data_IF_648641259675
#
_entry.id   IF_648641259675
#
_cell.length_a   1.000
_cell.length_b   1.000
_cell.length_c   1.000
_cell.angle_alpha   90.00
_cell.angle_beta   90.00
_cell.angle_gamma   90.00
#
_symmetry.space_group_name_H-M   'P 1'
#
loop_
_entity.id
_entity.type
_entity.pdbx_description
1 polymer ?
#
# COMPACT_ATOMS: atom_id res chain seq x y z
N UNK A 1 32.32 -14.96 15.84
CA UNK A 1 32.44 -16.00 14.32
C UNK A 1 31.53 -15.33 13.44
N UNK A 2 31.46 -15.25 12.36
CA UNK A 2 30.79 -14.38 10.87
C UNK A 2 29.15 -14.31 11.40
N UNK A 3 28.56 -13.22 10.56
CA UNK A 3 26.89 -13.04 10.47
C UNK A 3 27.06 -14.18 8.58
N UNK A 4 25.63 -14.80 9.01
CA UNK A 4 25.02 -15.21 7.81
C UNK A 4 24.21 -15.06 7.19
N UNK A 5 24.77 -14.57 6.13
CA UNK A 5 24.15 -13.42 4.84
C UNK A 5 23.03 -14.96 4.29
N UNK A 6 21.93 -14.24 4.44
CA UNK A 6 20.48 -15.37 3.98
C UNK A 6 21.27 -14.59 2.26
N UNK A 7 21.33 -15.99 1.80
CA UNK A 7 21.50 -16.19 0.46
C UNK A 7 20.26 -15.78 -0.14
N UNK A 8 20.24 -14.97 -1.33
CA UNK A 8 19.04 -14.99 -2.35
C UNK A 8 19.19 -15.94 -3.55
N UNK A 9 18.27 -16.84 -3.76
CA UNK A 9 18.41 -17.82 -4.43
C UNK A 9 18.40 -17.11 -6.17
N UNK A 10 19.82 -16.70 -6.77
CA UNK A 10 20.06 -16.51 -7.93
C UNK A 10 19.78 -17.36 -8.87
N UNK A 11 19.39 -18.78 -8.01
CA UNK A 11 19.50 -19.77 -9.28
C UNK A 11 18.54 -20.27 -10.57
N UNK A 12 17.52 -19.81 -10.06
CA UNK A 12 15.97 -19.53 -10.84
C UNK A 12 15.88 -18.81 -11.77
N UNK A 13 16.74 -17.36 -11.75
CA UNK A 13 16.68 -16.58 -12.55
C UNK A 13 17.54 -16.25 -13.53
N UNK A 14 18.76 -17.41 -13.66
CA UNK A 14 20.11 -17.61 -14.97
C UNK A 14 19.31 -18.56 -15.56
N UNK A 15 18.38 -19.23 -15.85
CA UNK A 15 17.67 -19.81 -16.29
C UNK A 15 17.18 -19.31 -17.69
N UNK A 16 16.55 -18.29 -17.39
CA UNK A 16 15.67 -17.40 -18.69
C UNK A 16 16.39 -16.75 -19.52
N UNK A 17 16.32 -17.18 -20.76
CA UNK A 17 17.14 -16.15 -21.72
C UNK A 17 16.95 -14.82 -21.49
N UNK A 18 18.04 -13.72 -22.05
CA UNK A 18 17.96 -12.18 -21.81
C UNK A 18 16.59 -11.55 -22.34
N UNK A 19 16.04 -12.34 -23.38
CA UNK A 19 15.03 -11.82 -24.29
C UNK A 19 13.72 -11.84 -23.45
N UNK A 20 13.30 -13.08 -22.53
CA UNK A 20 12.21 -13.20 -22.20
C UNK A 20 12.49 -12.73 -20.50
N UNK A 21 13.60 -12.51 -19.82
CA UNK A 21 13.37 -11.67 -18.88
C UNK A 21 12.58 -9.94 -19.01
N UNK A 22 12.46 -9.68 -19.88
CA UNK A 22 11.69 -8.06 -20.07
C UNK A 22 9.87 -8.43 -20.46
N UNK A 23 9.68 -10.05 -21.21
CA UNK A 23 8.67 -10.41 -20.97
C UNK A 23 8.01 -10.94 -19.32
N UNK A 24 9.02 -10.51 -18.45
CA UNK A 24 8.39 -11.11 -17.28
C UNK A 24 8.27 -9.60 -16.87
N UNK A 25 8.06 -8.91 -16.88
CA UNK A 25 7.70 -7.49 -15.93
C UNK A 25 6.70 -6.83 -16.88
N UNK A 26 5.23 -6.78 -15.91
CA UNK A 26 4.36 -5.67 -16.72
C UNK A 26 4.60 -4.46 -17.05
N UNK A 27 4.22 -4.40 -18.00
CA UNK A 27 4.38 -2.75 -18.75
C UNK A 27 3.19 -1.95 -18.06
N UNK A 28 3.77 -0.70 -17.98
CA UNK A 28 3.01 0.46 -16.86
C UNK A 28 1.43 -0.02 -17.04
N UNK A 29 1.20 0.29 -18.26
CA UNK A 29 -0.43 -0.15 -18.53
C UNK A 29 -1.08 -1.30 -18.10
N UNK A 30 -0.35 -2.53 -18.16
CA UNK A 30 -0.95 -3.66 -17.84
C UNK A 30 -1.19 -3.45 -15.66
N UNK A 31 0.35 -3.00 -15.49
CA UNK A 31 0.05 -2.86 -13.79
C UNK A 31 -1.12 -1.34 -13.68
N UNK A 32 -1.69 -0.49 -14.29
CA UNK A 32 -2.59 0.65 -14.12
C UNK A 32 -3.80 -0.49 -14.30
N UNK A 33 -3.79 -1.11 -15.43
CA UNK A 33 -5.03 -1.79 -15.39
C UNK A 33 -5.33 -3.24 -13.95
N UNK A 34 -4.60 -3.63 -13.77
CA UNK A 34 -4.09 -4.22 -12.43
C UNK A 34 -4.43 -4.03 -11.26
N UNK A 35 -4.05 -3.15 -10.92
CA UNK A 35 -4.45 -1.67 -9.70
C UNK A 35 -5.64 -1.52 -9.75
N UNK A 36 -6.29 -1.16 -10.96
CA UNK A 36 -7.92 -1.20 -11.12
C UNK A 36 -8.74 -2.00 -10.98
N UNK A 37 -8.79 -3.15 -11.02
CA UNK A 37 -9.00 -4.17 -10.66
C UNK A 37 -9.15 -4.74 -9.44
N UNK A 38 -8.46 -4.21 -8.70
CA UNK A 38 -8.23 -4.89 -7.43
C UNK A 38 -9.30 -4.17 -6.51
N UNK A 39 -9.60 -4.60 -5.77
CA UNK A 39 -10.78 -4.16 -4.56
C UNK A 39 -10.47 -2.97 -3.93
N UNK A 40 -11.48 -2.21 -4.04
CA UNK A 40 -11.28 -0.76 -3.00
C UNK A 40 -11.35 -0.60 -1.68
N UNK A 41 -10.88 0.17 -0.92
CA UNK A 41 -11.27 0.35 0.55
C UNK A 41 -12.05 1.22 0.92
N UNK A 42 -13.59 0.68 1.27
CA UNK A 42 -14.00 1.92 1.76
C UNK A 42 -13.92 2.78 2.23
N UNK A 43 -14.41 3.69 2.19
CA UNK A 43 -14.42 5.13 2.44
C UNK A 43 -13.14 5.54 2.48
N UNK A 44 -11.68 5.21 0.96
CA UNK A 44 -10.80 5.74 0.94
C UNK A 44 -10.35 6.03 -0.28
N UNK A 45 -9.71 6.45 -1.26
CA UNK A 45 -9.39 6.84 -2.60
C UNK A 45 -9.18 6.03 -3.06
N UNK A 46 -9.65 5.62 -4.42
CA UNK A 46 -9.44 4.40 -5.06
C UNK A 46 -8.47 4.33 -5.85
N UNK A 47 -7.44 5.44 -6.20
CA UNK A 47 -6.51 5.62 -6.63
C UNK A 47 -5.20 5.30 -5.87
N UNK A 48 -5.34 5.46 -4.27
CA UNK A 48 -4.04 5.84 -3.50
C UNK A 48 -4.43 4.28 -2.91
N UNK A 49 -5.06 3.83 -2.58
CA UNK A 49 -5.61 2.60 -1.88
C UNK A 49 -6.39 1.63 -2.19
N UNK A 50 -5.59 0.34 -1.88
CA UNK A 50 -6.67 -1.54 -2.57
C UNK A 50 -6.58 -2.14 -1.89
N UNK A 51 -7.47 -2.90 -1.80
CA UNK A 51 -6.68 -4.92 -1.25
C UNK A 51 -6.45 -5.30 -2.37
N UNK A 52 -5.72 -5.77 -1.13
CA UNK A 52 -4.33 -7.25 -2.25
C UNK A 52 -5.09 -8.60 -2.12
N UNK A 53 -5.00 -9.10 -2.99
CA UNK A 53 -5.87 -10.51 -3.42
C UNK A 53 -5.83 -11.15 -2.21
N UNK A 54 -5.11 -10.91 -1.06
CA UNK A 54 -5.72 -11.89 0.43
C UNK A 54 -6.11 -10.72 0.95
N UNK A 55 -6.51 -9.85 1.16
CA UNK A 55 -7.73 -8.78 1.42
C UNK A 55 -7.28 -7.89 2.36
N UNK A 56 -5.76 -7.58 2.40
CA UNK A 56 -4.81 -6.59 3.09
C UNK A 56 -4.93 -5.20 2.00
N UNK A 57 -4.94 -3.84 3.25
CA UNK A 57 -4.49 -2.99 2.61
C UNK A 57 -2.97 -2.32 1.76
N UNK A 58 -3.55 -2.07 0.92
CA UNK A 58 -1.90 -1.71 0.10
C UNK A 58 -2.17 -0.33 -0.07
N UNK A 59 -0.91 0.81 0.18
CA UNK A 59 -0.93 1.85 -0.33
C UNK A 59 -0.41 1.89 -2.30
N UNK A 60 -0.57 2.51 -3.26
CA UNK A 60 -0.16 3.16 -4.56
C UNK A 60 1.21 3.31 -4.58
N UNK A 61 1.64 4.25 -3.65
CA UNK A 61 2.68 5.06 -3.35
C UNK A 61 4.35 3.93 -3.16
N UNK A 62 3.38 2.59 -2.46
CA UNK A 62 4.26 1.91 -1.66
C UNK A 62 4.65 0.84 -2.12
N UNK A 63 5.25 0.69 -3.61
CA UNK A 63 5.58 -0.47 -4.49
C UNK A 63 6.93 -0.40 -4.72
N UNK A 64 7.27 -1.78 -4.73
CA UNK A 64 8.75 -2.37 -4.34
C UNK A 64 9.17 -2.08 -3.17
N UNK A 65 8.47 -2.08 -2.13
CA UNK A 65 9.05 -1.68 -0.31
C UNK A 65 8.59 -2.74 0.40
N UNK A 66 9.12 -2.99 2.17
CA UNK A 66 8.94 -3.82 2.60
C UNK A 66 8.09 -3.75 3.59
N UNK A 67 7.48 -2.72 3.75
CA UNK A 67 6.78 -2.46 5.04
C UNK A 67 5.01 -3.16 4.84
N UNK A 68 4.73 -2.74 5.92
CA UNK A 68 2.82 -3.51 5.79
C UNK A 68 1.52 -3.46 4.60
N UNK A 69 1.79 -2.00 4.59
CA UNK A 69 1.43 -1.49 3.14
C UNK A 69 1.54 -1.53 1.82
N UNK A 70 2.88 -1.80 1.97
CA UNK A 70 4.01 -1.94 0.72
C UNK A 70 3.40 -3.31 0.00
N UNK A 71 2.93 -3.04 -1.68
CA UNK A 71 2.78 -4.58 -2.29
C UNK A 71 3.93 -4.44 -3.54
N UNK A 72 3.80 -5.73 -4.21
CA UNK A 72 4.51 -5.40 -5.48
C UNK A 72 3.72 -5.98 -6.44
N UNK A 73 3.80 -6.27 -7.73
CA UNK A 73 2.85 -6.33 -8.61
C UNK A 73 3.10 -7.97 -9.02
N UNK A 74 2.24 -9.38 -8.74
CA UNK A 74 2.15 -10.60 -8.67
C UNK A 74 1.49 -11.49 -9.96
N UNK A 75 2.29 -12.48 -10.58
CA UNK A 75 1.44 -13.49 -11.68
C UNK A 75 0.48 -14.10 -10.94
N UNK A 76 -0.66 -14.19 -11.84
CA UNK A 76 -1.69 -15.08 -10.58
C UNK A 76 -1.19 -16.70 -10.95
N UNK A 77 -0.70 -16.97 -12.32
CA UNK A 77 0.49 -17.76 -12.70
C UNK A 77 1.47 -17.48 -12.62
N UNK A 78 2.80 -18.19 -12.04
CA UNK A 78 4.13 -17.10 -11.86
C UNK A 78 4.31 -17.58 -13.73
N UNK A 79 5.51 -16.75 -13.94
CA UNK A 79 5.85 -16.63 -15.18
C UNK A 79 6.62 -17.94 -15.32
N UNK A 80 7.49 -18.37 -14.53
CA UNK A 80 8.16 -19.77 -14.17
C UNK A 80 7.54 -20.90 -14.73
N UNK A 81 6.28 -20.48 -14.82
CA UNK A 81 5.33 -22.18 -15.00
C UNK A 81 4.13 -20.96 -16.29
N UNK A 82 4.89 -20.20 -17.04
CA UNK A 82 4.13 -19.85 -18.30
C UNK A 82 3.13 -18.89 -18.32
N UNK A 83 3.09 -18.26 -17.45
CA UNK A 83 2.58 -17.54 -16.89
C UNK A 83 2.49 -15.91 -17.80
N UNK A 84 1.84 -15.30 -18.79
CA UNK A 84 1.53 -14.53 -19.10
C UNK A 84 2.01 -12.60 -18.40
N UNK A 85 2.53 -11.89 -18.63
CA UNK A 85 2.48 -10.71 -18.10
C UNK A 85 1.71 -9.66 -18.38
N UNK A 86 0.34 -10.10 -18.45
CA UNK A 86 -1.00 -8.99 -18.76
C UNK A 86 -1.73 -9.24 -17.08
N UNK A 87 -2.71 -8.21 -17.51
CA UNK A 87 -3.31 -7.33 -16.25
C UNK A 87 -4.30 -8.36 -16.27
N UNK A 88 -4.56 -9.53 -16.71
CA UNK A 88 -5.72 -10.93 -16.49
C UNK A 88 -4.92 -12.02 -15.58
N UNK A 89 -3.42 -11.87 -15.64
CA UNK A 89 -2.42 -12.94 -14.66
C UNK A 89 -2.47 -12.20 -13.88
N UNK A 90 -2.52 -10.84 -13.47
CA UNK A 90 -1.82 -9.61 -12.86
C UNK A 90 -2.74 -9.21 -11.06
N UNK A 91 -1.87 -9.76 -10.36
CA UNK A 91 -2.53 -9.06 -9.32
C UNK A 91 -1.78 -8.28 -8.10
N UNK A 92 -2.04 -7.67 -7.31
CA UNK A 92 -1.48 -7.19 -6.57
C UNK A 92 -1.28 -7.73 -5.17
N UNK A 93 -0.46 -8.33 -4.76
CA UNK A 93 0.16 -8.47 -3.58
C UNK A 93 1.07 -7.81 -2.22
N UNK A 94 0.49 -7.89 -0.86
CA UNK A 94 1.40 -7.56 -0.16
C UNK A 94 2.97 -8.09 0.31
N UNK A 95 4.12 -7.37 -0.16
CA UNK A 95 5.56 -7.81 -0.65
C UNK A 95 5.66 -9.20 0.46
N UNK A 96 5.05 -9.15 1.80
CA UNK A 96 5.55 -10.02 2.36
C UNK A 96 4.74 -11.23 2.13
N UNK A 97 3.24 -11.29 1.60
CA UNK A 97 2.35 -12.33 1.15
C UNK A 97 3.30 -12.88 -0.16
N UNK A 98 3.76 -11.85 -1.14
CA UNK A 98 4.29 -12.21 -2.27
C UNK A 98 5.01 -13.43 -2.40
N UNK A 99 6.10 -12.94 -1.42
CA UNK A 99 7.66 -13.46 -1.66
C UNK A 99 7.30 -14.62 -0.70
N UNK A 100 6.64 -15.04 0.10
CA UNK A 100 5.96 -16.40 -0.03
C UNK A 100 5.09 -17.39 -0.33
N UNK A 101 4.09 -16.51 -1.41
CA UNK A 101 4.10 -17.15 -2.29
C UNK A 101 4.66 -17.58 -3.51
N UNK A 102 5.80 -16.95 -3.83
CA UNK A 102 6.96 -17.34 -5.01
C UNK A 102 6.40 -17.87 -6.47
N UNK A 103 6.45 -19.03 -6.59
CA UNK A 103 5.93 -20.05 -7.36
C UNK A 103 4.76 -20.48 -6.99
N UNK A 104 4.49 -20.33 -6.20
CA UNK A 104 3.07 -21.61 -5.98
C UNK A 104 1.83 -20.82 -6.42
N UNK A 105 1.02 -21.89 -6.96
CA UNK A 105 0.08 -21.93 -7.96
C UNK A 105 -1.62 -21.88 -7.10
N UNK A 106 -2.56 -21.78 -6.98
CA UNK A 106 -3.64 -22.47 -6.66
C UNK A 106 -3.92 -22.20 -5.18
N UNK A 107 -3.37 -21.14 -4.56
CA UNK A 107 -3.21 -20.85 -3.33
C UNK A 107 -4.73 -19.87 -2.78
N UNK A 108 -5.27 -20.55 -2.24
CA UNK A 108 -6.61 -19.73 -1.69
C UNK A 108 -5.88 -18.45 -1.22
N UNK A 109 -6.78 -17.68 -1.08
CA UNK A 109 -7.05 -16.18 -0.62
C UNK A 109 -6.40 -16.21 1.17
N UNK A 110 -7.10 -17.36 1.50
CA UNK A 110 -6.75 -17.75 3.65
C UNK A 110 -5.58 -18.00 3.44
N UNK A 111 -4.86 -19.20 2.41
CA UNK A 111 -3.72 -19.30 2.80
C UNK A 111 -2.42 -18.38 2.44
N UNK A 112 -2.89 -16.90 1.35
CA UNK A 112 -2.48 -16.07 1.26
C UNK A 112 -2.41 -15.11 2.82
N UNK A 113 -2.93 -15.15 3.09
CA UNK A 113 -3.73 -14.57 4.51
C UNK A 113 -2.89 -14.60 5.46
N UNK A 114 -2.35 -15.73 5.74
CA UNK A 114 -1.09 -16.43 6.44
C UNK A 114 -0.35 -15.49 7.25
N UNK A 115 0.40 -15.11 5.37
CA UNK A 115 1.86 -14.53 5.57
C UNK A 115 1.52 -13.11 5.71
N UNK A 116 0.01 -12.24 5.29
CA UNK A 116 0.00 -11.02 5.60
C UNK A 116 0.71 -10.45 7.06
N UNK A 117 0.95 -8.95 6.84
CA UNK A 117 0.96 -8.44 8.48
C UNK A 117 0.09 -8.29 9.31
N UNK A 118 0.29 -8.60 10.83
CA UNK A 118 -0.92 -8.48 11.39
C UNK A 118 -1.22 -7.40 12.04
N UNK A 119 -0.57 -6.58 12.14
CA UNK A 119 -0.91 -5.16 12.51
C UNK A 119 -1.88 -4.69 11.46
N UNK A 120 -3.14 -4.01 12.00
CA UNK A 120 -4.57 -3.40 11.50
C UNK A 120 -4.64 -2.11 11.54
N UNK A 121 -4.70 -1.09 10.48
CA UNK A 121 -4.66 -0.02 10.71
C UNK A 121 -6.37 0.65 10.86
N UNK A 122 -5.93 1.54 11.80
CA UNK A 122 -7.38 2.40 12.21
C UNK A 122 -7.30 3.00 10.78
N UNK A 123 -8.36 3.73 10.45
CA UNK A 123 -8.98 4.90 9.90
C UNK A 123 -7.98 6.58 9.97
N UNK A 124 -7.77 6.46 11.39
CA UNK A 124 -6.83 7.45 11.56
C UNK A 124 -5.40 7.32 11.07
N UNK A 125 -5.07 6.15 11.55
CA UNK A 125 -3.55 6.03 11.30
C UNK A 125 -3.45 5.58 9.93
N UNK A 126 -4.48 4.99 8.93
CA UNK A 126 -4.40 5.84 7.07
C UNK A 126 -4.93 6.89 6.82
N UNK A 127 -4.97 7.84 7.62
CA UNK A 127 -5.17 9.09 7.24
C UNK A 127 -3.48 10.02 7.51
N UNK A 128 -3.55 9.57 8.15
CA UNK A 128 -2.30 9.98 9.01
C UNK A 128 -0.94 9.45 7.92
N UNK A 129 -0.88 8.44 7.70
CA UNK A 129 0.30 7.91 6.30
C UNK A 129 -0.37 8.68 4.89
N UNK A 130 -1.63 8.68 4.57
CA UNK A 130 -2.02 9.33 3.41
C UNK A 130 -1.46 10.72 3.58
N UNK A 131 -1.42 11.31 4.53
CA UNK A 131 -1.37 12.67 4.40
C UNK A 131 0.42 12.67 4.61
N UNK A 132 1.48 11.81 4.99
CA UNK A 132 2.63 11.84 5.26
C UNK A 132 3.12 11.82 3.46
N UNK A 133 2.56 10.84 3.03
CA UNK A 133 3.04 10.32 1.61
C UNK A 133 2.29 11.22 0.47
N UNK A 134 0.92 11.81 0.36
CA UNK A 134 0.33 12.49 -0.34
C UNK A 134 0.38 13.93 -0.29
N UNK A 135 0.62 14.41 1.28
CA UNK A 135 0.73 15.77 1.70
C UNK A 135 -1.08 16.21 1.76
N UNK A 136 -2.25 15.24 1.44
CA UNK A 136 -3.44 15.26 1.56
C UNK A 136 -4.10 14.43 1.87
N UNK A 137 -5.16 14.10 2.57
CA UNK A 137 -5.90 12.85 2.77
C UNK A 137 -7.38 13.39 2.04
N UNK A 138 -8.34 12.52 1.31
CA UNK A 138 -9.25 12.64 0.41
C UNK A 138 -9.91 11.44 0.71
N UNK A 139 -11.14 11.50 1.40
CA UNK A 139 -12.31 10.59 1.93
C UNK A 139 -13.30 11.25 0.66
N UNK A 140 -14.87 10.67 0.40
CA UNK A 140 -15.95 10.74 0.10
C UNK A 140 -16.46 12.36 0.71
N UNK A 141 -16.46 12.98 0.34
CA UNK A 141 -17.01 14.12 0.73
C UNK A 141 -16.52 15.09 1.97
N UNK A 142 -14.98 14.46 2.28
CA UNK A 142 -13.53 15.28 3.56
C UNK A 142 -12.64 15.18 2.45
N UNK A 143 -12.09 16.40 2.80
CA UNK A 143 -10.72 17.02 2.68
C UNK A 143 -10.05 17.29 3.00
N UNK A 144 -8.67 17.21 3.51
CA UNK A 144 -7.55 17.67 4.08
C UNK A 144 -5.91 17.59 3.81
N UNK A 145 -5.93 18.91 4.06
CA UNK A 145 -4.05 18.87 3.81
C UNK A 145 -2.93 19.27 4.94
N UNK A 146 -1.88 18.93 4.65
CA UNK A 146 -1.39 19.51 5.60
C UNK A 146 -0.94 20.95 5.46
N UNK A 147 -1.27 21.72 6.53
CA UNK A 147 -0.71 23.14 6.53
C UNK A 147 0.79 23.40 6.76
N UNK A 148 1.12 24.56 6.12
CA UNK A 148 3.09 24.63 6.24
C UNK A 148 3.01 25.44 7.59
N UNK A 149 4.20 25.27 8.27
CA UNK A 149 4.45 25.97 9.43
C UNK A 149 4.17 27.84 9.77
N UNK A 150 4.01 27.77 8.44
CA UNK A 150 3.84 29.57 8.07
C UNK A 150 2.39 29.87 8.33
N UNK A 151 1.46 28.76 7.13
CA UNK A 151 0.02 29.27 7.43
C UNK A 151 -0.81 28.33 9.28
N UNK A 152 0.13 27.47 9.58
CA UNK A 152 -0.27 27.30 10.83
C UNK A 152 -0.41 28.47 11.98
N UNK A 153 1.12 29.20 11.93
CA UNK A 153 1.04 30.36 12.65
C UNK A 153 0.63 31.86 12.23
N UNK A 154 -0.03 31.75 10.98
CA UNK A 154 -0.53 32.52 10.66
C UNK A 154 0.51 34.28 10.38
N UNK A 155 1.35 33.39 9.85
CA UNK A 155 2.43 34.12 9.66
C UNK A 155 2.75 34.97 7.92
N UNK A 156 1.56 35.34 7.92
CA UNK A 156 0.74 35.73 6.32
C UNK A 156 1.85 36.67 5.65
N UNK A 157 2.52 36.25 4.73
CA UNK A 157 3.66 37.51 3.71
C UNK A 157 3.51 36.97 2.52
N UNK A 158 2.63 35.69 1.92
CA UNK A 158 2.36 35.38 1.01
C UNK A 158 1.09 34.88 0.50
N UNK A 159 -0.07 34.53 1.49
CA UNK A 159 -0.93 34.30 1.26
C UNK A 159 -1.76 34.96 0.42
N UNK A 160 -1.91 35.09 -0.80
CA UNK A 160 -2.97 35.55 -1.89
C UNK A 160 -4.81 34.82 -1.80
N UNK A 161 -5.41 36.39 -0.96
CA UNK A 161 -7.21 35.82 -0.84
C UNK A 161 -7.53 35.49 -2.21
N UNK A 162 -8.05 34.23 -1.73
CA UNK A 162 -9.13 33.42 -2.60
C UNK A 162 -8.37 32.19 -3.36
N UNK A 163 -7.81 31.50 -3.05
CA UNK A 163 -6.51 30.45 -3.38
C UNK A 163 -7.95 28.82 -2.80
N UNK A 164 -8.88 27.90 -3.33
CA UNK A 164 -8.93 27.01 -3.22
C UNK A 164 -8.21 25.97 -1.83
N UNK A 165 -7.12 26.55 -1.83
CA UNK A 165 -6.30 25.76 -0.70
C UNK A 165 -6.56 26.14 0.54
N UNK A 166 -7.31 26.77 1.03
CA UNK A 166 -7.87 27.13 2.51
C UNK A 166 -8.58 25.92 2.80
N UNK A 167 -9.32 25.11 2.43
CA UNK A 167 -9.96 24.51 2.75
C UNK A 167 -9.33 23.74 4.31
N UNK A 168 -10.24 24.45 5.71
CA UNK A 168 -10.08 23.86 6.69
C UNK A 168 -9.67 22.08 6.98
N UNK A 169 -9.14 21.44 7.76
CA UNK A 169 -9.31 20.10 7.84
C UNK A 169 -10.51 19.59 8.17
N UNK A 170 -11.55 19.09 6.93
CA UNK A 170 -12.26 18.26 7.60
C UNK A 170 -12.70 16.96 8.24
N UNK A 171 -11.68 16.26 8.14
CA UNK A 171 -11.48 15.13 8.86
C UNK A 171 -12.30 14.89 9.98
N UNK A 172 -13.13 13.79 10.56
CA UNK A 172 -13.59 13.63 11.89
C UNK A 172 -12.27 14.61 13.51
N UNK A 173 -12.94 14.96 13.75
CA UNK A 173 -11.89 15.12 15.03
C UNK A 173 -11.49 13.91 15.54
N UNK A 174 -10.44 13.21 15.54
CA UNK A 174 -10.22 11.90 16.55
C UNK A 174 -9.87 12.10 18.49
N UNK A 175 -10.71 12.31 18.76
CA UNK A 175 -10.60 12.66 20.17
C UNK A 175 -9.81 11.96 21.04
N UNK A 176 -8.79 12.42 21.89
CA UNK A 176 -8.01 11.72 22.60
C UNK A 176 -9.15 10.61 23.68
N UNK A 177 -9.34 9.54 23.41
CA UNK A 177 -9.87 8.08 24.40
C UNK A 177 -8.36 8.58 25.37
N UNK A 178 -8.59 9.63 26.49
CA UNK A 178 -8.18 9.79 27.02
C UNK A 178 -7.95 8.51 28.32
N UNK A 179 -7.20 7.50 28.24
CA UNK A 179 -7.23 6.67 29.50
C UNK A 179 -8.07 7.05 30.80
N UNK A 180 -9.17 6.48 30.78
CA UNK A 180 -10.20 6.38 32.06
C UNK A 180 -9.63 5.24 32.55
N UNK A 181 -8.35 5.54 33.91
CA UNK A 181 -8.04 4.73 34.39
C UNK A 181 -9.45 3.96 35.16
N UNK A 182 -8.96 3.12 35.76
CA UNK A 182 -9.67 2.25 36.92
C UNK A 182 -8.03 1.61 37.70
N UNK A 183 -7.69 2.73 38.46
CA UNK A 183 -7.09 1.95 39.48
C UNK A 183 -7.91 1.95 40.48
N UNK A 184 -8.18 0.39 40.79
CA UNK A 184 -8.90 0.16 42.08
C UNK A 184 -7.61 -0.54 42.92
N UNK A 185 -7.15 -0.19 43.78
CA UNK A 185 -7.07 -0.91 44.96
C UNK A 185 -8.17 -1.54 45.84
N UNK A 186 -7.90 -2.54 46.43
CA UNK A 186 -8.01 -3.42 46.95
C UNK A 186 -6.75 -4.48 48.10
#
# INVERSE_FOLDING_TARGET
>A
MAGGATTWSAEADDAIPRGRRRERFFDPKERDVCWRKADVVPGRHPERWRKDAAGNIVCRRFNACHGCLCYEYDHIIPFSKGGPSTADNCQILQTRVNRRKSNREDLASDEMRQNSCEIKFTDRELDIIEMAVYGNVIRPGLQCRCRSVAESLSISLFSKPGRTDDVACELPSYGEEREKGTTSFM
#
